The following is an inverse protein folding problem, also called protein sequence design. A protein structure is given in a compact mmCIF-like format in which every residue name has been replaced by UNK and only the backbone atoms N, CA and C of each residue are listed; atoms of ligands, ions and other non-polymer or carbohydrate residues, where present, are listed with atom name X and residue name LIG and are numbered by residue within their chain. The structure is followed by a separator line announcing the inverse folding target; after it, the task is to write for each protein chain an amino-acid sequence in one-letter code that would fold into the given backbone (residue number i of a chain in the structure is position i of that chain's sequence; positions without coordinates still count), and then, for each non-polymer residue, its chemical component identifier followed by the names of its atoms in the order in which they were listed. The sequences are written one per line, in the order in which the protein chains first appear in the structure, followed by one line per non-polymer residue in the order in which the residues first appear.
data_IF_272184177195
#
_entry.id   IF_272184177195
#
_cell.length_a   1.000
_cell.length_b   1.000
_cell.length_c   1.000
_cell.angle_alpha   90.00
_cell.angle_beta   90.00
_cell.angle_gamma   90.00
#
_symmetry.space_group_name_H-M   'P 1'
#
loop_
_entity.id
_entity.type
_entity.pdbx_description
1 polymer ?
#
# COMPACT_ATOMS: atom_id res chain seq x y z
N UNK A 1 22.54 10.03 25.37
CA UNK A 1 22.97 9.09 24.12
C UNK A 1 23.12 7.88 24.17
N UNK A 2 22.26 7.40 25.10
CA UNK A 2 22.09 5.63 24.59
C UNK A 2 21.29 5.30 23.88
N UNK A 3 20.75 5.79 23.08
CA UNK A 3 19.39 5.08 22.14
C UNK A 3 20.06 4.86 20.49
N UNK A 4 21.30 5.56 20.59
CA UNK A 4 21.83 4.79 18.97
C UNK A 4 22.74 3.77 19.28
N UNK A 5 23.27 3.28 20.27
CA UNK A 5 23.63 1.72 20.27
C UNK A 5 22.57 0.61 19.95
N UNK A 6 21.64 0.99 21.00
CA UNK A 6 20.63 -0.22 20.83
C UNK A 6 19.82 -0.43 19.34
N UNK A 7 20.13 0.89 18.45
CA UNK A 7 19.26 0.91 17.32
C UNK A 7 20.21 0.18 16.06
N UNK A 8 21.54 0.32 16.39
CA UNK A 8 22.71 -0.88 15.62
C UNK A 8 22.29 -2.15 16.12
N UNK A 9 22.57 -2.69 16.93
CA UNK A 9 22.10 -3.66 17.68
C UNK A 9 21.05 -4.48 17.13
N UNK A 10 19.81 -3.30 17.18
CA UNK A 10 18.57 -4.03 16.36
C UNK A 10 18.54 -3.95 14.99
N UNK A 11 19.18 -3.30 14.29
CA UNK A 11 19.39 -3.15 12.90
C UNK A 11 19.67 -4.21 11.86
N UNK A 12 21.32 -4.85 13.47
CA UNK A 12 22.15 -5.73 13.05
C UNK A 12 21.71 -7.04 12.98
N UNK A 13 20.81 -7.52 14.29
CA UNK A 13 19.72 -8.41 14.29
C UNK A 13 19.06 -8.88 13.50
N UNK A 14 18.29 -7.44 12.41
CA UNK A 14 16.70 -7.86 12.03
C UNK A 14 17.89 -7.96 10.38
N UNK A 15 19.04 -7.55 10.18
CA UNK A 15 19.97 -7.76 8.96
C UNK A 15 20.44 -9.24 9.10
N UNK A 16 20.66 -9.57 10.50
CA UNK A 16 21.78 -10.98 9.94
C UNK A 16 20.32 -11.79 10.62
N UNK A 17 18.99 -11.89 10.67
CA UNK A 17 17.57 -12.99 10.41
C UNK A 17 16.93 -12.63 9.06
N UNK A 18 17.25 -11.48 8.49
CA UNK A 18 16.60 -11.28 7.44
C UNK A 18 17.93 -12.37 6.11
N UNK A 19 18.73 -12.38 6.29
CA UNK A 19 19.58 -13.14 6.00
C UNK A 19 19.50 -14.25 6.40
N UNK A 20 19.34 -15.24 7.56
CA UNK A 20 18.66 -16.55 7.63
C UNK A 20 17.60 -16.53 6.56
N UNK A 21 16.68 -15.58 6.55
CA UNK A 21 15.58 -16.36 6.36
C UNK A 21 15.07 -16.28 4.78
N UNK A 22 16.57 -15.99 4.36
CA UNK A 22 16.33 -16.19 2.27
C UNK A 22 16.45 -17.43 2.38
N UNK A 23 15.89 -17.87 1.18
CA UNK A 23 15.78 -19.28 0.32
C UNK A 23 17.02 -19.98 0.63
N UNK A 24 18.00 -19.23 0.11
CA UNK A 24 19.26 -19.68 -0.34
C UNK A 24 20.17 -20.58 1.17
N UNK A 25 19.64 -19.03 2.23
CA UNK A 25 20.32 -19.94 3.56
C UNK A 25 19.64 -20.84 4.10
N UNK A 26 17.86 -20.98 3.75
CA UNK A 26 17.17 -22.23 4.56
C UNK A 26 17.96 -23.47 3.88
N UNK A 27 18.18 -23.33 2.11
CA UNK A 27 18.08 -24.49 1.06
C UNK A 27 19.95 -25.14 1.75
N UNK A 28 20.71 -23.90 2.11
CA UNK A 28 21.73 -24.92 2.79
C UNK A 28 22.22 -25.40 4.10
N UNK A 29 21.69 -24.71 4.83
CA UNK A 29 20.54 -25.30 6.48
C UNK A 29 20.42 -26.64 5.95
N UNK A 30 19.45 -26.84 5.67
CA UNK A 30 18.68 -28.22 4.94
C UNK A 30 19.63 -29.09 4.71
N UNK A 31 20.40 -28.83 3.89
CA UNK A 31 21.86 -29.50 3.06
C UNK A 31 22.82 -30.22 3.90
N UNK A 32 23.26 -29.02 5.33
CA UNK A 32 24.09 -29.32 6.02
C UNK A 32 23.13 -30.63 7.31
N UNK A 33 22.15 -30.54 7.11
CA UNK A 33 21.37 -31.51 8.03
C UNK A 33 21.62 -32.58 7.53
N UNK A 34 21.14 -32.94 6.66
CA UNK A 34 21.44 -33.97 5.38
C UNK A 34 22.88 -34.80 5.74
N UNK A 35 23.79 -33.48 4.90
CA UNK A 35 25.11 -34.34 5.31
C UNK A 35 25.72 -34.50 6.86
N UNK A 36 24.94 -34.18 7.71
CA UNK A 36 25.25 -34.38 9.50
C UNK A 36 24.24 -35.97 9.52
N UNK A 37 23.78 -36.53 8.37
CA UNK A 37 22.62 -37.30 8.76
C UNK A 37 21.58 -37.16 9.81
N UNK A 38 21.19 -36.17 9.85
CA UNK A 38 20.16 -35.79 10.42
C UNK A 38 18.79 -35.86 9.86
N UNK A 39 18.71 -35.43 8.60
CA UNK A 39 17.93 -35.74 7.42
C UNK A 39 17.88 -36.41 6.12
N UNK A 40 16.71 -37.25 5.90
CA UNK A 40 16.81 -37.87 4.22
C UNK A 40 17.39 -36.20 3.22
N UNK A 41 17.34 -36.28 2.02
CA UNK A 41 17.51 -35.72 1.21
C UNK A 41 16.14 -35.37 0.79
N UNK A 42 15.25 -36.15 0.68
CA UNK A 42 13.93 -35.96 0.26
C UNK A 42 13.16 -35.17 1.33
N UNK A 43 13.42 -35.31 2.50
CA UNK A 43 12.87 -34.61 3.83
C UNK A 43 13.23 -33.31 3.91
N UNK A 44 14.25 -33.04 3.90
CA UNK A 44 15.26 -31.94 3.86
C UNK A 44 14.43 -30.62 2.76
N UNK A 45 14.49 -31.22 1.59
CA UNK A 45 13.46 -30.64 0.68
C UNK A 45 12.49 -30.43 0.44
N UNK A 46 11.57 -31.38 1.13
CA UNK A 46 10.04 -31.00 1.49
C UNK A 46 10.12 -30.06 2.67
N UNK A 47 10.61 -30.26 3.88
CA UNK A 47 10.57 -29.12 4.91
C UNK A 47 11.41 -27.50 4.29
N UNK A 48 11.90 -27.69 3.40
CA UNK A 48 12.52 -26.39 2.94
C UNK A 48 11.24 -25.91 2.44
N UNK A 49 10.54 -26.28 1.31
CA UNK A 49 9.39 -25.92 0.74
C UNK A 49 8.34 -25.60 1.22
N UNK A 50 7.81 -26.29 2.59
CA UNK A 50 7.02 -26.32 3.22
C UNK A 50 7.01 -24.80 4.17
N UNK A 51 8.69 -24.24 4.45
CA UNK A 51 9.01 -23.02 5.21
C UNK A 51 8.55 -22.29 4.64
N UNK A 52 8.92 -22.10 3.18
CA UNK A 52 8.89 -21.23 1.75
C UNK A 52 7.89 -20.74 1.60
N UNK A 53 6.68 -21.81 1.26
CA UNK A 53 5.70 -21.52 1.25
C UNK A 53 4.53 -20.91 2.60
N UNK A 54 4.70 -21.40 4.07
CA UNK A 54 4.11 -20.87 4.63
C UNK A 54 5.01 -19.34 4.57
N UNK A 55 6.15 -18.66 4.58
CA UNK A 55 6.94 -18.17 4.96
C UNK A 55 6.20 -16.85 4.33
N UNK A 56 6.26 -17.15 2.91
CA UNK A 56 5.13 -16.10 1.72
C UNK A 56 3.39 -15.97 2.09
N UNK A 57 2.74 -16.97 2.65
CA UNK A 57 1.54 -16.38 2.79
C UNK A 57 1.44 -15.85 4.50
N UNK A 58 2.48 -15.89 5.69
CA UNK A 58 2.55 -14.51 6.28
C UNK A 58 3.30 -13.31 6.35
N UNK A 59 4.01 -13.17 5.42
CA UNK A 59 4.81 -12.53 4.58
C UNK A 59 3.64 -11.34 4.04
N UNK A 60 2.68 -12.04 3.07
CA UNK A 60 1.76 -10.92 2.70
C UNK A 60 0.76 -10.66 3.84
N UNK A 61 -0.12 -11.32 5.11
CA UNK A 61 -0.34 -10.79 6.20
C UNK A 61 0.16 -9.50 6.60
N UNK A 62 1.43 -10.16 6.92
CA UNK A 62 2.29 -8.61 7.28
C UNK A 62 2.90 -7.66 6.35
N UNK A 63 2.76 -7.56 4.93
CA UNK A 63 2.89 -6.33 4.05
C UNK A 63 1.57 -5.71 4.45
N UNK A 64 0.03 -6.21 4.51
CA UNK A 64 -1.00 -5.67 4.61
C UNK A 64 -1.42 -5.02 5.87
N UNK A 65 -0.54 -5.95 7.05
CA UNK A 65 -0.96 -5.26 8.64
C UNK A 65 0.31 -3.06 8.17
N UNK A 66 1.13 -3.71 7.80
CA UNK A 66 2.43 -2.63 7.72
C UNK A 66 1.34 -1.49 6.54
N UNK A 67 0.96 -1.95 5.58
CA UNK A 67 0.45 -1.31 4.38
C UNK A 67 -0.99 -0.12 5.39
N UNK A 68 -1.68 -1.00 6.12
CA UNK A 68 -2.67 -0.61 6.68
C UNK A 68 -2.27 0.50 8.19
N UNK A 69 -0.84 -0.07 8.42
CA UNK A 69 -0.50 0.92 9.63
C UNK A 69 0.10 2.48 9.22
N UNK A 70 0.95 1.97 7.95
CA UNK A 70 1.41 3.22 7.40
C UNK A 70 0.43 3.95 6.62
N UNK A 71 -0.75 3.48 6.38
CA UNK A 71 -1.49 4.14 5.74
C UNK A 71 -2.29 5.37 6.97
N UNK A 72 -2.78 4.85 8.03
CA UNK A 72 -3.47 4.94 9.33
C UNK A 72 -2.81 6.19 9.67
N UNK A 73 -1.25 5.82 10.19
CA UNK A 73 -0.46 6.97 10.38
C UNK A 73 0.01 8.04 9.53
N UNK A 74 0.11 8.39 8.50
CA UNK A 74 0.06 8.93 7.35
C UNK A 74 -1.53 9.60 7.30
N UNK A 75 -2.46 9.21 7.51
CA UNK A 75 -3.63 9.86 8.06
C UNK A 75 -3.76 11.01 8.51
N UNK A 76 -3.28 10.48 10.41
CA UNK A 76 -2.72 10.56 11.48
C UNK A 76 -2.17 11.94 11.22
N UNK A 77 -0.90 11.99 10.50
CA UNK A 77 -0.10 13.30 10.50
C UNK A 77 -0.37 13.95 9.22
N UNK A 78 -1.89 13.91 8.53
CA UNK A 78 -2.99 14.88 7.54
C UNK A 78 -2.08 14.91 6.59
N UNK A 79 -1.29 13.92 5.95
CA UNK A 79 -0.26 13.80 4.53
C UNK A 79 -1.52 13.13 3.84
N UNK A 80 -2.23 13.91 3.05
CA UNK A 80 -2.98 13.56 1.85
C UNK A 80 -1.84 12.77 0.63
N UNK A 81 -2.53 11.44 0.70
CA UNK A 81 -1.67 10.46 -0.21
C UNK A 81 -1.91 11.16 -2.22
N UNK A 82 -1.42 10.28 -2.90
CA UNK A 82 -1.53 10.64 -4.56
C UNK A 82 -2.48 10.36 -4.98
N UNK A 83 -3.63 9.19 -4.07
CA UNK A 83 -4.45 8.68 -4.89
C UNK A 83 -5.59 9.60 -4.27
N UNK A 84 -5.69 10.26 -2.86
CA UNK A 84 -6.34 11.39 -2.50
C UNK A 84 -6.45 12.46 -3.42
N UNK A 85 -5.68 13.26 -3.65
CA UNK A 85 -5.15 13.84 -4.75
C UNK A 85 -6.24 14.11 -5.99
N UNK A 86 -5.66 12.35 -6.95
CA UNK A 86 -6.31 12.06 -7.58
C UNK A 86 -7.97 12.28 -7.38
N UNK A 87 -8.20 11.69 -6.44
CA UNK A 87 -10.09 11.76 -5.91
C UNK A 87 -10.57 12.79 -5.96
N UNK A 88 -9.66 14.14 -5.23
CA UNK A 88 -10.23 15.77 -5.60
C UNK A 88 -10.32 16.12 -6.92
N UNK A 89 -8.99 15.83 -7.66
CA UNK A 89 -9.15 16.18 -9.30
C UNK A 89 -10.45 15.60 -9.72
N UNK A 90 -10.84 14.50 -9.75
CA UNK A 90 -12.11 13.76 -10.54
C UNK A 90 -13.31 14.82 -9.78
N UNK A 91 -12.56 15.01 -8.26
CA UNK A 91 -14.58 15.47 -7.75
C UNK A 91 -14.19 17.20 -8.20
N UNK A 92 -13.26 17.54 -8.90
CA UNK A 92 -13.27 19.17 -8.93
C UNK A 92 -13.25 18.95 -10.63
N UNK A 93 -13.24 18.13 -11.22
CA UNK A 93 -13.48 18.20 -13.09
C UNK A 93 -14.74 17.33 -13.06
N UNK A 94 -15.60 16.80 -12.34
CA UNK A 94 -17.17 16.45 -12.04
C UNK A 94 -17.95 17.98 -11.70
N UNK A 95 -17.12 18.71 -10.52
CA UNK A 95 -17.91 19.51 -10.43
C UNK A 95 -17.94 20.94 -11.09
N UNK A 96 -16.92 21.10 -11.84
CA UNK A 96 -16.92 22.24 -13.00
C UNK A 96 -17.55 21.68 -14.34
N UNK A 97 -17.49 20.79 -14.39
CA UNK A 97 -18.57 19.67 -15.67
C UNK A 97 -20.48 20.01 -15.02
N UNK A 98 -20.81 19.85 -14.02
CA UNK A 98 -21.67 19.94 -13.60
C UNK A 98 -22.35 22.22 -13.37
N UNK A 99 -21.32 22.83 -13.21
CA UNK A 99 -21.19 24.57 -13.08
C UNK A 99 -21.43 24.98 -14.85
N UNK A 100 -20.97 24.11 -15.52
CA UNK A 100 -21.09 24.44 -17.06
C UNK A 100 -22.82 24.27 -17.77
N UNK A 101 -22.81 22.71 -16.74
CA UNK A 101 -24.33 22.90 -17.52
C UNK A 101 -25.37 23.35 -16.49
N UNK A 102 -25.21 23.96 -15.58
CA UNK A 102 -26.09 25.05 -14.52
C UNK A 102 -26.38 26.39 -15.54
N UNK A 103 -25.08 26.98 -15.94
CA UNK A 103 -25.12 28.08 -16.60
C UNK A 103 -25.54 28.39 -18.19
N UNK A 104 -26.10 27.18 -18.79
CA UNK A 104 -26.93 26.99 -19.80
C UNK A 104 -28.36 26.97 -19.76
N UNK A 105 -28.71 26.96 -18.60
CA UNK A 105 -30.53 26.88 -18.32
C UNK A 105 -30.97 27.88 -17.66
N UNK A 106 -29.64 29.16 -16.96
CA UNK A 106 -30.71 30.43 -16.32
C UNK A 106 -30.48 31.75 -17.64
N UNK A 107 -29.82 31.38 -19.12
CA UNK A 107 -30.13 32.29 -19.65
C UNK A 107 -31.51 31.92 -20.79
N UNK A 108 -32.11 31.29 -20.68
CA UNK A 108 -33.61 31.22 -21.39
C UNK A 108 -34.67 31.64 -20.70
N UNK A 109 -34.91 31.76 -19.66
CA UNK A 109 -36.15 32.57 -19.13
C UNK A 109 -35.98 33.77 -18.95
N UNK A 110 -34.95 34.73 -18.74
CA UNK A 110 -34.81 36.08 -18.92
C UNK A 110 -35.29 37.22 -20.20
N UNK A 111 -35.89 36.15 -21.19
CA UNK A 111 -35.60 37.20 -22.81
C UNK A 111 -37.09 36.88 -22.82
N UNK A 112 -37.77 36.20 -22.16
CA UNK A 112 -39.35 35.71 -22.82
C UNK A 112 -40.38 37.48 -22.32
N UNK A 113 -40.09 38.07 -21.10
CA UNK A 113 -40.86 38.98 -20.52
C UNK A 113 -40.74 40.45 -20.91
N UNK A 114 -40.21 40.65 -21.84
CA UNK A 114 -39.45 41.83 -21.91
C UNK A 114 -40.20 42.34 -23.38
N UNK A 115 -40.84 41.90 -24.17
CA UNK A 115 -41.05 41.74 -25.70
C UNK A 115 -42.53 41.87 -25.62
N UNK A 116 -43.66 42.27 -24.65
CA UNK A 116 -44.60 42.69 -24.73
C UNK A 116 -45.31 44.32 -23.76
N UNK A 117 -44.31 45.45 -24.01
CA UNK A 117 -45.01 46.50 -23.55
C UNK A 117 -43.99 47.36 -23.93
N UNK A 118 -43.94 47.74 -25.03
CA UNK A 118 -43.37 49.13 -25.91
C UNK A 118 -43.97 48.69 -27.58
N UNK A 119 -45.21 48.47 -27.82
CA UNK A 119 -46.04 49.00 -29.01
C UNK A 119 -47.19 48.87 -28.55
N UNK A 120 -47.60 50.13 -27.62
CA UNK A 120 -48.49 51.05 -27.62
C UNK A 120 -48.68 52.05 -26.84
#
# INVERSE_FOLDING_TARGET
MAKSEDSVKKMGLVGLGLALLTKEQVDRFMKQMVNKGGLSSAEAKKKARQLISRSKKEKTKLDKAIQNEVQKNLKKMNIATKSDIKKLEKKISKKSKKKSSKKASKKTKSSKKKSSKKKK
#
